data_IF_263304603596
#
_entry.id   IF_263304603596
#
_cell.length_a   1.000
_cell.length_b   1.000
_cell.length_c   1.000
_cell.angle_alpha   90.00
_cell.angle_beta   90.00
_cell.angle_gamma   90.00
#
_symmetry.space_group_name_H-M   'P 1'
#
loop_
_entity.id
_entity.type
_entity.pdbx_description
1 polymer ?
#
# COMPACT_ATOMS: atom_id res chain seq x y z
N UNK A 1 -21.45 46.91 -19.20
CA UNK A 1 -21.62 45.72 -17.91
C UNK A 1 -21.65 44.72 -18.91
N UNK A 2 -20.50 43.78 -18.99
CA UNK A 2 -20.13 42.20 -20.02
C UNK A 2 -20.37 40.94 -18.47
N UNK A 3 -22.12 40.75 -18.69
CA UNK A 3 -22.29 39.33 -18.49
C UNK A 3 -20.33 38.28 -18.68
N UNK A 4 -20.01 37.86 -17.67
CA UNK A 4 -18.66 37.22 -17.06
C UNK A 4 -18.86 36.22 -16.63
N UNK A 5 -20.35 35.84 -16.06
CA UNK A 5 -20.20 34.71 -15.12
C UNK A 5 -20.65 33.12 -14.98
N UNK A 6 -20.83 33.30 -16.58
CA UNK A 6 -21.14 31.53 -16.27
C UNK A 6 -20.38 30.83 -16.77
N UNK A 7 -18.77 31.10 -17.22
CA UNK A 7 -18.05 30.04 -17.22
C UNK A 7 -16.97 29.74 -16.10
N UNK A 8 -16.85 30.54 -15.24
CA UNK A 8 -16.10 30.60 -13.66
C UNK A 8 -17.23 29.55 -12.49
N UNK A 9 -18.26 29.53 -13.11
CA UNK A 9 -18.99 28.67 -11.82
C UNK A 9 -18.83 27.27 -12.34
N UNK A 10 -19.01 26.56 -13.82
CA UNK A 10 -19.00 25.85 -13.97
C UNK A 10 -17.09 25.33 -14.10
N UNK A 11 -16.30 26.03 -14.21
CA UNK A 11 -14.83 25.55 -14.05
C UNK A 11 -14.68 24.95 -12.75
N UNK A 12 -15.12 25.90 -11.51
CA UNK A 12 -15.28 25.70 -10.15
C UNK A 12 -16.16 24.23 -9.85
N UNK A 13 -16.89 24.12 -10.41
CA UNK A 13 -17.85 23.10 -10.35
C UNK A 13 -17.23 21.27 -10.23
N UNK A 14 -16.50 21.72 -11.57
CA UNK A 14 -15.99 20.36 -12.29
C UNK A 14 -13.95 20.13 -11.18
N UNK A 15 -14.06 21.11 -10.35
CA UNK A 15 -12.99 20.98 -9.45
C UNK A 15 -13.15 20.62 -8.37
N UNK A 16 -14.01 20.61 -7.81
CA UNK A 16 -14.12 20.02 -6.59
C UNK A 16 -14.90 18.88 -6.79
N UNK A 17 -15.22 18.47 -7.77
CA UNK A 17 -16.15 16.72 -8.06
C UNK A 17 -14.63 16.41 -7.64
N UNK A 18 -13.49 16.81 -8.78
CA UNK A 18 -12.52 16.20 -8.89
C UNK A 18 -11.73 16.21 -7.32
N UNK A 19 -11.78 16.58 -7.11
CA UNK A 19 -10.69 16.95 -5.03
C UNK A 19 -11.55 15.65 -5.04
N UNK A 20 -13.05 16.17 -4.37
CA UNK A 20 -14.02 15.15 -3.52
C UNK A 20 -13.89 13.33 -4.08
N UNK A 21 -13.76 13.19 -5.55
CA UNK A 21 -13.16 11.93 -6.02
C UNK A 21 -11.71 11.38 -5.49
N UNK A 22 -10.76 12.55 -5.80
CA UNK A 22 -9.35 11.62 -5.64
C UNK A 22 -9.05 11.73 -3.74
N UNK A 23 -10.12 12.49 -3.14
CA UNK A 23 -9.88 12.04 -1.44
C UNK A 23 -10.52 10.89 -1.02
N UNK A 24 -11.55 10.33 -1.54
CA UNK A 24 -12.53 9.38 -1.98
C UNK A 24 -11.73 8.01 -2.03
N UNK A 25 -10.87 8.21 -3.15
CA UNK A 25 -10.05 7.36 -3.90
C UNK A 25 -8.83 7.02 -2.81
N UNK A 26 -8.63 7.71 -2.63
CA UNK A 26 -7.16 7.92 -1.74
C UNK A 26 -7.41 7.30 -0.24
N UNK A 27 -8.47 7.92 0.38
CA UNK A 27 -9.02 6.78 1.08
C UNK A 27 -9.06 5.23 1.58
N UNK A 28 -9.88 5.18 0.59
CA UNK A 28 -9.92 3.78 0.19
C UNK A 28 -8.74 3.31 -0.24
N UNK A 29 -7.97 3.44 -0.94
CA UNK A 29 -6.38 2.55 -1.00
C UNK A 29 -5.72 2.92 0.25
N UNK A 30 -5.56 3.71 0.87
CA UNK A 30 -5.31 3.88 2.16
C UNK A 30 -5.53 2.49 3.04
N UNK A 31 -6.96 3.00 3.21
CA UNK A 31 -8.03 1.62 3.64
C UNK A 31 -7.33 -0.20 3.45
N UNK A 32 -7.33 -0.15 2.16
CA UNK A 32 -7.01 -1.42 1.23
C UNK A 32 -5.39 -1.69 1.32
N UNK A 33 -4.47 -1.08 1.17
CA UNK A 33 -3.58 -0.62 2.02
C UNK A 33 -2.63 -1.34 3.82
N UNK A 34 -3.69 -0.66 4.43
CA UNK A 34 -3.95 -1.19 6.23
C UNK A 34 -4.41 -2.87 6.17
N UNK A 35 -4.91 -2.73 5.62
CA UNK A 35 -6.06 -4.46 5.47
C UNK A 35 -4.56 -5.03 4.80
N UNK A 36 -4.14 -5.13 4.04
CA UNK A 36 -3.55 -5.98 3.46
C UNK A 36 -1.81 -6.20 4.66
N UNK A 37 -1.23 -5.06 4.59
CA UNK A 37 0.00 -4.53 5.89
C UNK A 37 -0.47 -5.69 7.46
N UNK A 38 -1.85 -5.63 7.41
CA UNK A 38 -2.07 -6.02 8.93
C UNK A 38 -2.34 -7.55 8.29
N UNK A 39 -3.27 -7.51 7.61
CA UNK A 39 -3.45 -9.62 6.90
C UNK A 39 -1.69 -9.78 7.07
N UNK A 40 -0.92 -9.38 6.29
CA UNK A 40 0.41 -9.64 6.47
C UNK A 40 1.10 -9.85 8.29
N UNK A 41 1.01 -9.24 8.43
CA UNK A 41 1.62 -9.18 10.09
C UNK A 41 0.97 -10.29 10.96
N UNK A 42 -0.72 -10.35 10.44
CA UNK A 42 -0.88 -11.50 10.98
C UNK A 42 -0.64 -12.78 10.80
N UNK A 43 -0.44 -12.95 9.42
CA UNK A 43 -0.35 -14.56 8.82
C UNK A 43 1.19 -14.80 8.86
N UNK A 44 2.27 -14.11 9.11
CA UNK A 44 3.21 -14.12 9.33
C UNK A 44 3.73 -15.35 10.18
N UNK A 45 3.27 -15.00 11.29
CA UNK A 45 3.73 -15.53 12.37
C UNK A 45 3.23 -16.93 12.77
N UNK A 46 2.35 -16.98 11.94
CA UNK A 46 1.65 -18.36 12.27
C UNK A 46 1.77 -19.61 11.26
N UNK A 47 2.57 -19.16 10.09
CA UNK A 47 3.71 -19.72 9.09
C UNK A 47 4.87 -20.21 10.16
N UNK A 48 5.12 -18.84 10.25
CA UNK A 48 6.45 -19.08 11.01
C UNK A 48 6.49 -20.51 12.56
N UNK A 49 5.52 -20.59 13.06
CA UNK A 49 5.11 -21.44 14.40
C UNK A 49 5.24 -22.84 13.13
N UNK A 50 4.36 -23.14 12.22
CA UNK A 50 4.17 -23.93 11.20
C UNK A 50 5.76 -24.99 10.96
N UNK A 51 6.74 -23.98 10.47
CA UNK A 51 7.97 -23.95 9.84
C UNK A 51 8.25 -24.81 10.87
N UNK A 52 8.58 -24.13 11.67
CA UNK A 52 9.64 -24.23 13.19
C UNK A 52 9.17 -25.87 14.04
N UNK A 53 8.05 -26.30 13.33
CA UNK A 53 7.01 -27.93 14.19
C UNK A 53 7.62 -28.75 13.44
N UNK A 54 7.98 -28.39 11.74
CA UNK A 54 8.92 -29.38 11.18
C UNK A 54 10.24 -29.67 11.81
N UNK A 55 10.45 -28.62 12.36
CA UNK A 55 12.30 -29.03 12.78
C UNK A 55 12.90 -28.80 11.46
N UNK A 56 13.04 -28.26 10.70
CA UNK A 56 13.86 -28.02 9.10
C UNK A 56 14.38 -26.79 9.43
N UNK A 57 15.62 -26.42 8.79
CA UNK A 57 16.32 -25.21 8.61
C UNK A 57 15.56 -24.20 8.10
N UNK A 58 15.40 -23.42 8.48
CA UNK A 58 14.80 -22.38 7.03
C UNK A 58 16.27 -21.56 6.34
N UNK A 59 15.71 -21.13 5.16
CA UNK A 59 16.52 -20.40 4.40
C UNK A 59 16.78 -18.91 5.24
N UNK A 60 17.96 -18.54 4.84
CA UNK A 60 18.02 -17.39 5.34
C UNK A 60 17.20 -16.28 5.24
N UNK A 61 17.01 -16.04 4.00
CA UNK A 61 16.21 -15.11 3.70
C UNK A 61 14.50 -14.83 4.45
N UNK A 62 13.79 -16.37 4.42
CA UNK A 62 12.36 -16.86 5.16
C UNK A 62 13.18 -15.90 6.65
N UNK A 63 13.97 -16.62 7.10
CA UNK A 63 14.50 -16.42 8.72
C UNK A 63 14.87 -15.29 9.03
N UNK A 64 14.92 -14.49 7.75
CA UNK A 64 14.97 -12.61 8.03
C UNK A 64 13.80 -12.45 8.41
N UNK A 65 12.64 -12.38 7.37
CA UNK A 65 10.97 -11.82 6.70
C UNK A 65 10.77 -12.41 8.68
N UNK A 66 10.64 -13.28 8.86
CA UNK A 66 10.52 -14.16 10.19
C UNK A 66 10.43 -12.87 11.58
N UNK A 67 11.80 -12.72 11.71
CA UNK A 67 12.21 -11.64 12.26
C UNK A 67 12.23 -10.18 12.03
N UNK A 68 11.48 -9.88 10.82
CA UNK A 68 11.20 -8.53 10.83
C UNK A 68 9.63 -8.48 10.49
N UNK A 69 9.16 -9.07 10.44
CA UNK A 69 7.68 -8.85 10.12
C UNK A 69 6.71 -7.65 10.38
N UNK A 70 7.35 -7.65 11.71
CA UNK A 70 6.67 -6.16 12.58
C UNK A 70 6.76 -5.10 12.09
N UNK A 71 7.75 -4.99 11.09
CA UNK A 71 8.18 -3.70 10.06
C UNK A 71 6.92 -3.90 8.76
N UNK A 72 6.18 -4.84 8.95
CA UNK A 72 5.20 -4.10 7.88
C UNK A 72 4.96 -2.87 7.83
N UNK A 73 3.95 -2.45 9.04
CA UNK A 73 2.98 -1.54 9.29
C UNK A 73 3.98 0.19 8.48
N UNK A 74 5.71 0.32 8.91
CA UNK A 74 6.38 1.21 8.02
C UNK A 74 5.94 1.55 6.41
N UNK A 75 5.31 0.46 5.73
CA UNK A 75 5.23 0.40 4.63
C UNK A 75 3.95 0.85 4.00
N UNK A 76 3.14 0.61 5.41
CA UNK A 76 1.33 1.69 5.26
C UNK A 76 1.60 2.87 5.61
N UNK A 77 2.34 3.42 6.74
CA UNK A 77 2.71 4.97 7.07
C UNK A 77 3.28 5.50 6.18
N UNK A 78 4.00 4.98 5.16
CA UNK A 78 4.79 5.60 3.71
C UNK A 78 3.49 6.04 2.90
N UNK A 79 2.59 4.84 2.75
CA UNK A 79 0.97 4.94 1.72
C UNK A 79 0.49 5.98 2.88
N UNK A 80 0.08 6.11 4.03
CA UNK A 80 -0.53 7.62 4.59
C UNK A 80 0.56 8.73 4.62
N UNK A 81 1.53 8.90 4.59
CA UNK A 81 2.58 9.72 4.49
C UNK A 81 2.48 10.57 2.73
N UNK A 82 2.19 9.86 1.62
CA UNK A 82 2.17 10.19 0.63
C UNK A 82 1.12 10.59 0.44
N UNK A 83 0.17 9.69 0.62
CA UNK A 83 -1.48 10.80 0.20
C UNK A 83 -1.68 11.40 0.94
N UNK A 84 -1.30 11.61 2.00
CA UNK A 84 -1.15 12.84 3.59
C UNK A 84 -0.38 14.15 2.36
N UNK A 85 0.28 13.77 1.80
CA UNK A 85 1.45 15.16 1.21
C UNK A 85 0.17 15.54 -0.07
N UNK A 86 -0.07 14.50 -0.83
CA UNK A 86 -0.96 14.97 -2.05
C UNK A 86 -2.37 15.42 -1.77
N UNK A 87 -2.92 15.54 -0.46
CA UNK A 87 -4.15 15.55 -0.01
C UNK A 87 -3.88 17.78 0.45
N UNK A 88 -2.53 17.76 1.14
CA UNK A 88 -2.00 18.99 1.67
C UNK A 88 -1.64 19.85 0.13
N UNK A 89 -0.97 19.19 -0.96
CA UNK A 89 -0.61 19.80 -2.18
C UNK A 89 -1.88 20.58 -2.81
N UNK A 90 -3.19 19.62 -2.47
CA UNK A 90 -4.83 20.35 -2.76
C UNK A 90 -4.86 21.58 -2.88
N UNK A 91 -4.36 22.22 -1.01
CA UNK A 91 -5.03 23.57 -0.93
C UNK A 91 -3.87 24.38 -1.42
N UNK A 92 -2.97 24.18 -1.86
CA UNK A 92 -1.91 25.21 -2.94
C UNK A 92 -1.90 25.04 -3.94
N UNK A 93 -2.64 23.98 -4.84
CA UNK A 93 -2.30 23.78 -6.38
C UNK A 93 -3.31 23.00 -7.01
N UNK A 94 -3.98 23.49 -7.93
CA UNK A 94 -5.11 22.69 -8.80
C UNK A 94 -4.88 21.26 -8.69
N UNK A 95 -6.53 20.34 -8.26
CA UNK A 95 -5.80 18.97 -8.62
C UNK A 95 -5.65 18.44 -9.76
N UNK A 96 -4.48 17.63 -9.57
CA UNK A 96 -3.89 16.88 -10.79
C UNK A 96 -3.66 15.48 -10.69
N UNK A 97 -4.47 15.34 -11.56
CA UNK A 97 -4.76 13.11 -12.17
C UNK A 97 -3.10 13.07 -12.42
N UNK A 98 -2.80 13.62 -12.97
CA UNK A 98 -0.95 12.71 -13.60
C UNK A 98 -0.09 12.92 -12.17
N UNK A 99 -0.54 13.40 -11.00
CA UNK A 99 0.06 13.48 -9.58
C UNK A 99 -0.35 12.79 -8.85
N UNK A 100 -1.23 12.35 -8.69
CA UNK A 100 -2.53 11.38 -7.82
C UNK A 100 -1.96 10.02 -8.35
N UNK A 101 -2.13 9.87 -9.68
CA UNK A 101 -1.72 8.77 -10.34
C UNK A 101 -0.40 7.91 -9.85
N UNK A 102 0.70 9.32 -10.15
CA UNK A 102 2.17 8.75 -9.66
C UNK A 102 2.37 8.69 -8.21
N UNK A 103 1.74 9.08 -7.67
CA UNK A 103 1.44 8.29 -5.68
C UNK A 103 0.69 7.39 -5.83
N UNK A 104 -0.46 6.69 -6.51
CA UNK A 104 -1.00 5.68 -6.23
C UNK A 104 -0.55 4.22 -7.26
N UNK A 105 0.22 4.78 -8.17
CA UNK A 105 1.40 3.69 -9.01
C UNK A 105 2.27 3.48 -8.01
N UNK A 106 3.42 4.59 -7.35
CA UNK A 106 4.22 3.97 -6.49
C UNK A 106 3.69 3.17 -5.19
N UNK A 107 2.65 3.38 -4.82
CA UNK A 107 2.16 2.67 -3.47
C UNK A 107 1.69 1.55 -3.64
N UNK A 108 1.01 0.97 -5.13
CA UNK A 108 0.62 0.05 -5.64
C UNK A 108 2.44 -1.22 -5.69
N UNK A 109 2.97 -0.70 -6.65
CA UNK A 109 4.44 -1.38 -6.75
C UNK A 109 4.92 -1.13 -5.47
N UNK A 110 5.26 -0.77 -4.47
CA UNK A 110 5.27 -0.87 -3.12
C UNK A 110 4.86 -2.06 -2.68
N UNK A 111 3.21 -2.23 -2.54
CA UNK A 111 2.72 -3.13 -1.60
C UNK A 111 2.72 -4.33 -2.92
N UNK A 112 2.79 -4.64 -3.54
CA UNK A 112 3.25 -5.71 -4.45
C UNK A 112 4.29 -6.15 -4.17
N UNK A 113 5.60 -5.30 -4.14
CA UNK A 113 6.80 -5.96 -3.80
C UNK A 113 6.62 -6.77 -2.47
N UNK A 114 6.19 -5.72 -1.80
CA UNK A 114 6.37 -6.72 -0.23
C UNK A 114 5.67 -7.79 -0.24
N UNK A 115 4.20 -7.61 -0.99
CA UNK A 115 3.48 -8.58 -0.66
C UNK A 115 4.13 -10.14 -2.05
N UNK A 116 4.74 -9.95 -2.46
CA UNK A 116 5.31 -10.98 -3.60
C UNK A 116 6.83 -11.54 -2.25
N UNK A 117 7.61 -10.28 -2.07
CA UNK A 117 8.80 -10.94 -0.95
C UNK A 117 8.09 -11.48 -0.13
N UNK A 118 7.15 -11.64 0.65
CA UNK A 118 6.36 -12.16 1.38
C UNK A 118 6.16 -13.57 1.40
N UNK A 119 5.05 -13.82 0.50
CA UNK A 119 4.70 -15.20 -0.10
C UNK A 119 5.94 -15.73 -0.39
N UNK A 120 6.77 -15.38 -1.56
CA UNK A 120 7.85 -15.91 -2.13
C UNK A 120 8.65 -16.68 -0.70
N UNK A 121 8.91 -15.76 0.34
CA UNK A 121 9.58 -16.42 1.12
C UNK A 121 8.97 -17.27 2.01
N UNK A 122 7.55 -17.09 2.27
CA UNK A 122 7.43 -18.09 2.56
C UNK A 122 6.71 -19.61 2.13
N UNK A 123 6.66 -19.65 0.76
CA UNK A 123 6.54 -20.42 -0.20
C UNK A 123 7.76 -21.14 -0.55
N UNK A 124 8.70 -20.66 -0.30
CA UNK A 124 10.30 -21.16 -0.38
C UNK A 124 10.39 -22.28 0.09
N UNK A 125 10.39 -21.75 1.99
CA UNK A 125 10.23 -22.37 2.99
C UNK A 125 9.14 -23.90 2.99
N UNK A 126 8.08 -23.37 2.61
CA UNK A 126 7.62 -24.43 2.26
C UNK A 126 8.27 -25.94 1.09
N UNK A 127 8.65 -25.29 0.52
CA UNK A 127 8.88 -26.27 -0.90
C UNK A 127 10.29 -27.07 -0.12
N UNK A 128 11.12 -26.28 -0.09
CA UNK A 128 12.29 -26.93 0.74
C UNK A 128 12.24 -27.85 2.08
N UNK A 129 10.96 -27.59 2.34
CA UNK A 129 10.24 -28.31 3.77
C UNK A 129 9.76 -30.00 2.92
N UNK A 130 8.73 -29.94 1.72
CA UNK A 130 8.68 -30.58 1.22
C UNK A 130 9.67 -31.59 0.05
N UNK A 131 10.86 -31.29 0.10
CA UNK A 131 11.72 -31.74 -0.40
C UNK A 131 12.64 -32.50 0.09
N UNK A 132 12.58 -32.28 1.94
CA UNK A 132 13.31 -32.87 2.62
C UNK A 132 12.64 -33.68 3.46
N UNK A 133 11.47 -33.88 3.50
CA UNK A 133 10.63 -35.49 3.99
C UNK A 133 10.22 -36.19 2.66
#
# INVERSE_FOLDING_TARGET
>A
MSESAPVDDFEKSRNIKTIVIQLLLGIVLVAVFYVIYTGLMLITPEFAKIHRNFGVELPSFTEYIYKNYMYYPIFYYLAKVTYSSYCLSLLFRSPSWKVFKRVTIFNILLCIVVVVVTITSIYYSTFTIGAAI
#
